data_IF_035804896266
#
_entry.id   IF_035804896266
#
_cell.length_a   1.000
_cell.length_b   1.000
_cell.length_c   1.000
_cell.angle_alpha   90.00
_cell.angle_beta   90.00
_cell.angle_gamma   90.00
#
_symmetry.space_group_name_H-M   'P 1'
#
loop_
_entity.id
_entity.type
_entity.pdbx_description
1 polymer ?
#
# COMPACT_ATOMS: atom_id res chain seq x y z
N UNK A 1 -17.10 -3.78 10.18
CA UNK A 1 -16.08 -4.15 8.95
C UNK A 1 -15.03 -2.84 8.96
N UNK A 2 -13.97 -2.47 8.89
CA UNK A 2 -12.88 -1.23 8.71
C UNK A 2 -13.91 -0.49 7.84
N UNK A 3 -13.85 0.51 7.89
CA UNK A 3 -13.88 1.44 7.29
C UNK A 3 -12.64 2.42 6.90
N UNK A 4 -12.31 2.16 5.77
CA UNK A 4 -10.82 3.26 5.66
C UNK A 4 -10.60 4.17 5.55
N UNK A 5 -11.70 5.22 4.78
CA UNK A 5 -12.19 6.23 4.31
C UNK A 5 -11.77 7.12 6.31
N UNK A 6 -12.52 6.63 6.81
CA UNK A 6 -12.79 7.14 8.32
C UNK A 6 -11.53 7.18 9.13
N UNK A 7 -10.74 5.67 8.45
CA UNK A 7 -9.71 5.95 9.42
C UNK A 7 -8.42 7.14 8.42
N UNK A 8 -8.64 7.49 7.07
CA UNK A 8 -8.18 8.35 7.06
C UNK A 8 -8.03 9.58 7.42
N UNK A 9 -9.25 9.78 7.85
CA UNK A 9 -10.14 11.21 8.37
C UNK A 9 -9.24 11.07 9.62
N UNK A 10 -8.90 10.01 10.48
CA UNK A 10 -8.66 9.99 11.50
C UNK A 10 -7.24 10.20 11.80
N UNK A 11 -6.22 9.43 10.51
CA UNK A 11 -4.85 9.79 10.88
C UNK A 11 -4.46 10.91 10.55
N UNK A 12 -5.48 11.90 9.47
CA UNK A 12 -4.85 13.54 9.46
C UNK A 12 -5.26 14.15 10.46
N UNK A 13 -6.56 13.63 11.11
CA UNK A 13 -6.70 14.64 12.71
C UNK A 13 -5.49 14.51 13.55
N UNK A 14 -5.23 13.26 13.59
CA UNK A 14 -4.10 12.90 14.56
C UNK A 14 -2.95 13.77 14.03
N UNK A 15 -2.68 13.58 12.76
CA UNK A 15 -0.94 14.57 12.28
C UNK A 15 -1.43 15.98 12.34
N UNK A 16 -2.57 16.65 12.42
CA UNK A 16 -2.62 17.76 12.79
C UNK A 16 -2.98 18.10 14.31
N UNK A 17 -3.35 17.50 14.99
CA UNK A 17 -3.28 17.81 16.18
C UNK A 17 -1.90 17.39 17.06
N UNK A 18 -0.68 16.51 16.51
CA UNK A 18 0.53 16.32 16.67
C UNK A 18 1.40 17.69 15.89
N UNK A 19 1.05 18.34 15.28
CA UNK A 19 1.40 19.45 14.52
C UNK A 19 2.16 18.32 13.13
N UNK A 20 1.75 17.21 12.85
CA UNK A 20 3.06 16.66 11.79
C UNK A 20 2.74 16.88 10.79
N UNK A 21 3.96 16.77 9.96
CA UNK A 21 3.86 16.88 8.11
C UNK A 21 2.32 16.66 7.80
N UNK A 22 2.09 18.03 6.79
CA UNK A 22 0.33 17.29 6.00
C UNK A 22 0.41 18.11 4.85
N UNK A 23 1.51 18.44 4.59
CA UNK A 23 1.62 19.36 3.14
C UNK A 23 2.87 18.67 1.97
N UNK A 24 4.29 18.07 2.91
CA UNK A 24 4.68 17.60 1.86
C UNK A 24 5.44 16.26 1.64
N UNK A 25 4.27 16.24 0.49
CA UNK A 25 3.78 14.68 0.01
C UNK A 25 5.23 13.94 -0.25
N UNK A 26 6.10 14.62 -0.61
CA UNK A 26 7.62 13.61 -1.12
C UNK A 26 8.21 13.51 0.65
N UNK A 27 8.24 14.14 1.08
CA UNK A 27 8.47 13.32 2.90
C UNK A 27 7.36 12.42 3.23
N UNK A 28 6.62 12.52 3.05
CA UNK A 28 5.43 11.40 3.89
C UNK A 28 5.39 10.00 2.84
N UNK A 29 5.75 9.90 1.52
CA UNK A 29 6.46 9.19 0.75
C UNK A 29 7.96 8.22 1.28
N UNK A 30 8.19 9.39 1.63
CA UNK A 30 10.25 8.75 2.66
C UNK A 30 9.42 7.96 3.28
N UNK A 31 8.41 8.58 4.60
CA UNK A 31 8.30 8.09 5.45
C UNK A 31 7.66 6.76 5.31
N UNK A 32 6.34 6.58 4.49
CA UNK A 32 6.08 5.18 4.25
C UNK A 32 7.19 3.99 3.85
N UNK A 33 8.07 4.41 3.10
CA UNK A 33 9.50 3.87 2.80
C UNK A 33 10.07 3.59 3.75
N UNK A 34 10.50 4.18 4.67
CA UNK A 34 11.09 3.65 6.09
C UNK A 34 10.24 2.99 7.02
N UNK A 35 9.08 3.00 7.08
CA UNK A 35 8.44 1.74 7.81
C UNK A 35 8.32 0.71 7.08
N UNK A 36 8.51 0.76 5.73
CA UNK A 36 7.99 -0.71 4.75
C UNK A 36 9.93 -1.54 4.96
N UNK A 37 10.97 -0.26 5.34
CA UNK A 37 12.66 -0.74 5.21
C UNK A 37 12.67 -1.49 6.64
N UNK A 38 11.84 -1.08 8.12
CA UNK A 38 11.55 -1.19 9.16
C UNK A 38 11.25 -2.99 9.23
N UNK A 39 9.96 -3.10 8.55
CA UNK A 39 9.07 -4.31 8.08
C UNK A 39 10.16 -5.52 7.65
N UNK A 40 11.19 -4.90 6.50
CA UNK A 40 11.93 -5.98 5.92
C UNK A 40 13.01 -6.08 6.68
N UNK A 41 13.75 -5.28 6.99
CA UNK A 41 14.66 -5.02 8.74
C UNK A 41 14.25 -6.91 9.73
N UNK A 42 13.01 -6.25 10.13
CA UNK A 42 12.46 -7.21 11.18
C UNK A 42 12.40 -8.72 10.62
N UNK A 43 11.90 -8.56 10.00
CA UNK A 43 11.67 -9.70 8.50
C UNK A 43 13.00 -10.89 8.79
N UNK A 44 13.89 -9.87 8.05
CA UNK A 44 15.21 -10.27 7.55
C UNK A 44 16.04 -10.95 8.53
N UNK A 45 15.94 -10.63 9.51
CA UNK A 45 16.06 -10.55 10.89
C UNK A 45 15.54 -11.62 12.70
N UNK A 46 14.92 -12.34 11.82
CA UNK A 46 13.80 -13.39 12.28
C UNK A 46 13.10 -12.26 13.71
N UNK A 47 12.95 -11.12 13.59
CA UNK A 47 12.58 -10.35 14.89
C UNK A 47 10.47 -10.18 14.96
N UNK A 48 10.22 -10.15 15.85
CA UNK A 48 8.70 -9.73 16.46
C UNK A 48 8.92 -8.49 15.50
N UNK A 49 6.83 -8.24 15.41
CA UNK A 49 6.56 -7.03 15.11
C UNK A 49 6.56 -6.38 13.90
N UNK A 50 6.73 -7.35 12.85
CA UNK A 50 6.72 -7.56 11.27
C UNK A 50 4.83 -6.74 10.87
N UNK A 51 4.10 -7.09 11.65
CA UNK A 51 2.82 -6.75 11.52
C UNK A 51 2.06 -5.76 11.82
N UNK A 52 3.10 -4.88 12.81
CA UNK A 52 2.84 -3.23 13.45
C UNK A 52 3.61 -2.25 12.72
N UNK A 53 5.12 -3.08 12.06
CA UNK A 53 5.31 -2.44 11.03
C UNK A 53 4.64 -1.91 9.30
N UNK A 54 3.88 -3.25 9.05
CA UNK A 54 2.28 -2.99 8.10
C UNK A 54 1.84 -1.77 8.36
N UNK A 55 1.22 -2.10 9.75
CA UNK A 55 0.43 -0.98 10.09
C UNK A 55 1.06 0.30 9.82
N UNK A 56 2.06 0.54 10.60
CA UNK A 56 3.00 1.84 10.27
C UNK A 56 2.67 2.41 8.51
N UNK A 57 3.09 1.54 7.64
CA UNK A 57 2.91 1.73 6.18
C UNK A 57 1.62 1.90 6.04
N UNK A 58 0.58 1.06 6.25
CA UNK A 58 -0.62 1.43 6.04
C UNK A 58 -1.08 3.29 6.65
N UNK A 59 -0.73 3.61 8.11
CA UNK A 59 -1.46 4.21 8.35
C UNK A 59 -0.37 5.71 7.33
N UNK A 60 0.42 5.58 6.79
CA UNK A 60 1.19 6.92 5.72
C UNK A 60 0.83 7.00 4.69
N UNK A 61 0.08 5.91 4.12
CA UNK A 61 -0.81 5.59 2.89
C UNK A 61 -2.29 6.28 2.93
N UNK A 62 -2.73 5.71 4.39
CA UNK A 62 -3.95 6.72 4.69
C UNK A 62 -3.81 7.98 4.77
N UNK A 63 -2.95 8.42 5.23
CA UNK A 63 -2.49 10.04 5.53
C UNK A 63 -1.85 10.76 4.46
N UNK A 64 -1.47 9.58 3.10
CA UNK A 64 -0.94 10.49 1.73
C UNK A 64 -1.98 10.41 0.75
N UNK A 65 -3.14 9.37 1.12
CA UNK A 65 -4.54 9.21 0.17
C UNK A 65 -5.32 10.42 0.69
N UNK A 66 -5.46 10.55 1.66
CA UNK A 66 -6.18 12.19 2.45
C UNK A 66 -5.93 13.35 2.08
N UNK A 67 -4.37 13.46 1.93
CA UNK A 67 -3.30 15.00 0.92
C UNK A 67 -3.64 14.75 0.05
N UNK A 68 -3.94 13.63 -0.80
CA UNK A 68 -3.90 13.47 -2.62
C UNK A 68 -5.45 13.62 -2.61
N UNK A 69 -6.54 13.71 -1.72
CA UNK A 69 -7.98 13.52 -1.82
C UNK A 69 -8.09 12.11 -2.83
N UNK A 70 -7.90 11.45 -2.49
CA UNK A 70 -8.25 9.92 -2.65
C UNK A 70 -8.90 9.36 -1.59
N UNK A 71 -10.22 8.31 -1.87
CA UNK A 71 -10.68 7.31 -1.55
C UNK A 71 -10.04 5.92 -1.88
N UNK A 72 -8.63 5.59 -0.56
CA UNK A 72 -8.12 4.69 -0.72
C UNK A 72 -8.95 3.46 -0.60
N UNK A 73 -10.12 3.14 -0.14
CA UNK A 73 -10.83 1.80 -0.01
C UNK A 73 -11.48 1.94 -1.44
N UNK A 74 -12.07 2.99 -2.06
CA UNK A 74 -12.32 2.74 -3.60
C UNK A 74 -11.54 2.44 -4.21
N UNK A 75 -10.51 2.84 -4.54
CA UNK A 75 -9.01 2.28 -5.13
C UNK A 75 -8.87 1.03 -4.59
N UNK A 76 -8.75 0.73 -3.61
CA UNK A 76 -8.50 -1.07 -3.07
C UNK A 76 -9.32 -1.69 -3.85
N UNK A 77 -10.88 -1.65 -3.34
CA UNK A 77 -11.83 -2.59 -3.66
C UNK A 77 -11.96 -2.47 -5.25
N UNK A 78 -11.78 -1.42 -5.85
CA UNK A 78 -11.63 -1.69 -7.41
C UNK A 78 -10.61 -2.16 -7.59
N UNK A 79 -9.41 -2.23 -7.50
CA UNK A 79 -8.08 -2.92 -7.63
C UNK A 79 -7.93 -4.20 -7.77
N UNK A 80 -8.31 -4.85 -6.30
CA UNK A 80 -8.93 -5.94 -6.12
C UNK A 80 -9.84 -7.00 -6.90
N UNK A 81 -11.16 -6.36 -7.34
CA UNK A 81 -11.83 -6.72 -8.71
C UNK A 81 -11.06 -6.59 -9.93
N UNK A 82 -10.58 -5.56 -10.33
CA UNK A 82 -9.87 -5.54 -11.35
C UNK A 82 -8.78 -7.05 -12.14
N UNK A 83 -8.00 -6.90 -10.25
CA UNK A 83 -6.72 -8.52 -10.21
C UNK A 83 -7.78 -9.55 -9.83
N UNK A 84 -8.85 -9.63 -9.69
CA UNK A 84 -9.42 -10.99 -9.41
C UNK A 84 -9.95 -11.47 -11.10
N UNK A 85 -10.25 -10.66 -11.98
CA UNK A 85 -10.38 -10.75 -13.37
C UNK A 85 -9.33 -10.71 -14.42
N UNK A 86 -8.22 -10.78 -13.92
CA UNK A 86 -6.99 -10.51 -14.72
C UNK A 86 -6.84 -11.91 -14.97
N UNK A 87 -6.52 -12.08 -16.11
CA UNK A 87 -5.72 -13.67 -16.99
C UNK A 87 -4.02 -13.26 -17.04
N UNK A 88 -3.69 -14.83 -16.56
CA UNK A 88 -2.11 -14.73 -16.86
C UNK A 88 -1.89 -15.94 -17.34
N UNK A 89 -1.00 -16.10 -18.32
CA UNK A 89 -0.08 -17.41 -19.15
C UNK A 89 0.96 -17.26 -18.47
N UNK A 90 1.03 -18.55 -18.03
CA UNK A 90 2.68 -19.60 -16.73
C UNK A 90 3.35 -19.91 -18.44
N UNK A 91 4.53 -19.04 -18.54
CA UNK A 91 6.13 -19.52 -19.60
C UNK A 91 7.58 -19.74 -18.54
N UNK A 92 8.03 -19.93 -19.18
CA UNK A 92 9.20 -20.42 -18.38
C UNK A 92 10.29 -19.09 -18.60
N UNK A 93 10.89 -18.97 -17.67
CA UNK A 93 12.66 -17.64 -17.45
C UNK A 93 13.41 -18.62 -18.22
N UNK A 94 14.37 -17.84 -18.67
CA UNK A 94 15.21 -18.76 -19.06
C UNK A 94 16.25 -19.51 -18.36
N UNK A 95 16.01 -19.52 -17.25
CA UNK A 95 16.62 -20.12 -16.24
C UNK A 95 15.37 -21.49 -16.00
N UNK A 96 14.60 -21.94 -16.75
CA UNK A 96 13.67 -22.52 -16.56
C UNK A 96 12.05 -22.72 -15.38
N UNK A 97 12.75 -21.50 -14.50
CA UNK A 97 11.74 -20.82 -13.85
C UNK A 97 10.41 -20.78 -14.17
N UNK A 98 9.32 -21.34 -13.25
CA UNK A 98 7.74 -20.94 -13.57
C UNK A 98 7.33 -19.22 -13.39
N UNK A 99 7.28 -18.27 -14.90
CA UNK A 99 7.00 -16.98 -14.64
C UNK A 99 5.12 -16.94 -15.12
N UNK A 100 4.46 -15.52 -14.51
CA UNK A 100 3.24 -15.43 -15.07
C UNK A 100 3.40 -14.48 -15.66
N UNK A 101 2.76 -14.21 -16.95
CA UNK A 101 2.64 -12.99 -17.36
C UNK A 101 1.40 -12.76 -17.28
N UNK A 102 0.92 -11.24 -17.36
CA UNK A 102 -0.39 -10.67 -17.78
C UNK A 102 -0.41 -10.52 -19.59
N UNK A 103 -2.04 -11.50 -19.43
CA UNK A 103 -2.63 -11.51 -20.65
C UNK A 103 -3.22 -10.10 -20.85
N UNK A 104 -2.79 -9.48 -21.18
CA UNK A 104 -3.86 -8.01 -21.37
C UNK A 104 -5.15 -8.25 -21.98
N UNK A 105 -6.18 -7.78 -21.87
CA UNK A 105 -7.58 -7.88 -22.06
C UNK A 105 -8.23 -6.90 -22.26
N UNK A 106 -8.99 -6.79 -22.92
CA UNK A 106 -10.19 -5.11 -23.01
C UNK A 106 -10.53 -4.41 -21.34
N UNK A 107 -11.33 -5.63 -20.96
CA UNK A 107 -11.26 -5.11 -20.04
C UNK A 107 -9.95 -4.59 -18.43
N UNK A 108 -8.49 -4.27 -19.03
CA UNK A 108 -7.86 -3.69 -18.72
C UNK A 108 -8.27 -1.90 -18.14
N UNK A 109 -7.41 -1.49 -17.09
CA UNK A 109 -7.12 -0.04 -17.10
C UNK A 109 -5.68 0.17 -17.87
#
# INVERSE_FOLDING_TARGET
MVDLKKLQKEVMRNKLEKGFNTTDVALEFCRAHEELSEAFSKHNKNQLGVAEEFADVAIFLLGISEILGYDLEEELVRKIDINKNRKYKKEKSPEGKDVFIRVRTPEDP
#
